data_IF_967293012759
#
_entry.id   IF_967293012759
#
_cell.length_a   1.000
_cell.length_b   1.000
_cell.length_c   1.000
_cell.angle_alpha   90.00
_cell.angle_beta   90.00
_cell.angle_gamma   90.00
#
_symmetry.space_group_name_H-M   'P 1'
#
loop_
_entity.id
_entity.type
_entity.pdbx_description
1 polymer ?
#
# COMPACT_ATOMS: atom_id res chain seq x y z
N UNK A 1 -13.06 -1.35 -32.75
CA UNK A 1 -12.97 -1.86 -31.52
C UNK A 1 -12.58 -3.73 -31.42
N UNK A 2 -11.30 -3.74 -30.53
CA UNK A 2 -11.10 -5.01 -30.73
C UNK A 2 -11.87 -6.16 -29.69
N UNK A 3 -11.80 -7.37 -31.02
CA UNK A 3 -12.84 -7.89 -30.25
C UNK A 3 -12.71 -8.67 -28.87
N UNK A 4 -11.14 -8.97 -28.65
CA UNK A 4 -10.74 -9.71 -26.71
C UNK A 4 -11.21 -8.10 -25.94
N UNK A 5 -11.09 -7.04 -26.51
CA UNK A 5 -11.40 -5.91 -25.21
C UNK A 5 -13.24 -6.09 -25.00
N UNK A 6 -14.35 -6.59 -25.84
CA UNK A 6 -15.35 -6.12 -26.03
C UNK A 6 -15.68 -7.18 -25.16
N UNK A 7 -15.16 -8.81 -24.82
CA UNK A 7 -15.16 -9.67 -24.26
C UNK A 7 -14.80 -9.82 -23.13
N UNK A 8 -13.54 -8.58 -22.79
CA UNK A 8 -13.16 -8.33 -21.28
C UNK A 8 -14.43 -7.64 -20.59
N UNK A 9 -14.57 -6.80 -21.35
CA UNK A 9 -15.96 -5.97 -20.46
C UNK A 9 -16.96 -6.28 -20.09
N UNK A 10 -17.66 -7.12 -20.92
CA UNK A 10 -18.45 -8.50 -20.64
C UNK A 10 -18.29 -9.29 -19.55
N UNK A 11 -17.20 -9.56 -19.19
CA UNK A 11 -16.85 -10.80 -18.14
C UNK A 11 -16.52 -9.82 -16.90
N UNK A 12 -15.96 -8.68 -17.15
CA UNK A 12 -15.79 -8.02 -15.87
C UNK A 12 -17.12 -6.84 -15.36
N UNK A 13 -18.07 -6.73 -16.38
CA UNK A 13 -19.65 -6.53 -16.21
C UNK A 13 -20.47 -7.44 -14.95
N UNK A 14 -20.07 -8.93 -15.70
CA UNK A 14 -20.98 -10.09 -15.21
C UNK A 14 -20.18 -10.28 -13.90
N UNK A 15 -19.23 -10.32 -13.71
CA UNK A 15 -18.36 -10.61 -12.35
C UNK A 15 -18.69 -9.35 -11.29
N UNK A 16 -18.47 -8.16 -11.21
CA UNK A 16 -18.94 -7.30 -10.78
C UNK A 16 -20.67 -7.35 -10.28
N UNK A 17 -21.72 -7.70 -10.93
CA UNK A 17 -22.73 -7.69 -10.86
C UNK A 17 -22.96 -8.95 -10.08
N UNK A 18 -22.32 -10.04 -10.00
CA UNK A 18 -22.35 -10.92 -8.80
C UNK A 18 -21.72 -10.65 -7.72
N UNK A 19 -20.02 -9.71 -7.57
CA UNK A 19 -19.75 -9.94 -5.79
C UNK A 19 -21.10 -9.02 -5.78
N UNK A 20 -21.42 -9.52 -4.04
CA UNK A 20 -22.40 -9.03 -3.17
C UNK A 20 -21.74 -7.59 -2.80
N UNK A 21 -22.35 -6.53 -2.64
CA UNK A 21 -21.81 -5.52 -2.06
C UNK A 21 -21.84 -5.33 -0.68
N UNK A 22 -20.88 -5.58 0.37
CA UNK A 22 -21.11 -5.50 1.56
C UNK A 22 -21.00 -4.43 1.46
N UNK A 23 -21.75 -3.30 1.59
CA UNK A 23 -22.68 -2.12 2.26
C UNK A 23 -22.99 -2.26 3.82
N UNK A 24 -22.24 -2.34 4.70
CA UNK A 24 -22.64 -2.13 5.93
C UNK A 24 -23.25 -0.88 6.40
N UNK A 25 -24.76 -0.50 5.80
CA UNK A 25 -25.06 0.63 6.20
C UNK A 25 -25.73 -0.02 7.62
N UNK A 26 -25.36 0.56 8.68
CA UNK A 26 -25.79 0.56 9.54
C UNK A 26 -26.92 2.19 9.90
N UNK A 27 -28.17 2.17 10.17
CA UNK A 27 -29.04 2.69 10.43
C UNK A 27 -29.05 2.63 12.00
N UNK A 28 -28.83 4.14 12.56
CA UNK A 28 -29.18 4.26 13.78
C UNK A 28 -30.22 3.50 14.69
N UNK A 29 -30.68 3.70 15.35
CA UNK A 29 -30.42 2.51 17.07
C UNK A 29 -31.83 2.22 17.16
N UNK A 30 -31.92 0.53 17.58
CA UNK A 30 -32.64 0.12 18.27
C UNK A 30 -31.89 -0.82 19.26
N UNK A 31 -32.61 -0.34 20.57
CA UNK A 31 -31.85 -1.04 21.64
C UNK A 31 -32.19 -2.51 21.72
N UNK A 32 -31.35 -3.58 22.47
CA UNK A 32 -31.83 -4.31 23.34
C UNK A 32 -30.22 -4.91 24.15
N UNK A 33 -30.63 -4.97 25.69
CA UNK A 33 -29.92 -5.45 25.98
C UNK A 33 -29.62 -6.97 26.45
N UNK A 34 -28.31 -7.70 26.44
CA UNK A 34 -27.96 -8.80 27.08
C UNK A 34 -26.00 -9.02 27.04
N UNK A 35 -26.37 -8.90 28.45
CA UNK A 35 -24.46 -9.32 28.44
C UNK A 35 -24.30 -10.34 28.97
N UNK A 36 -22.96 -11.07 28.18
CA UNK A 36 -21.68 -11.61 28.93
C UNK A 36 -21.18 -12.70 27.69
N UNK A 37 -19.74 -13.05 27.71
CA UNK A 37 -18.86 -12.48 28.74
C UNK A 37 -17.79 -12.09 28.01
N UNK A 38 -16.49 -11.17 28.43
CA UNK A 38 -15.37 -10.99 27.80
C UNK A 38 -14.05 -12.33 27.78
N UNK A 39 -14.16 -12.59 26.77
CA UNK A 39 -12.83 -13.67 26.18
C UNK A 39 -12.08 -12.65 25.84
N UNK A 40 -10.98 -11.95 26.89
CA UNK A 40 -9.80 -11.30 26.11
C UNK A 40 -8.95 -12.29 25.20
N UNK A 41 -9.05 -12.14 23.97
CA UNK A 41 -8.48 -12.14 22.86
C UNK A 41 -7.08 -10.95 22.75
N UNK A 42 -6.16 -11.31 23.37
CA UNK A 42 -5.43 -10.08 23.04
C UNK A 42 -5.24 -9.12 21.85
N UNK A 43 -5.18 -8.37 21.60
CA UNK A 43 -5.45 -7.45 20.00
C UNK A 43 -4.09 -7.48 19.67
N UNK A 44 -4.98 -8.86 18.67
CA UNK A 44 -3.92 -8.93 17.21
C UNK A 44 -3.51 -7.32 17.03
N UNK A 45 -2.26 -6.90 16.59
CA UNK A 45 -2.07 -5.88 16.15
C UNK A 45 -2.90 -5.85 15.27
N UNK A 46 -3.75 -5.03 15.13
CA UNK A 46 -4.26 -4.81 13.99
C UNK A 46 -3.48 -3.49 13.25
N UNK A 47 -3.10 -4.15 11.82
CA UNK A 47 -2.38 -3.30 11.01
C UNK A 47 -3.15 -2.36 10.24
N UNK A 48 -3.02 -1.05 10.97
CA UNK A 48 -3.81 0.13 10.77
C UNK A 48 -3.37 0.52 9.53
N UNK A 49 -3.93 0.56 8.48
CA UNK A 49 -3.24 0.97 7.06
C UNK A 49 -2.38 2.11 7.36
N UNK A 50 -2.84 3.09 8.41
CA UNK A 50 -2.36 4.64 8.46
C UNK A 50 -0.98 4.03 9.93
N UNK A 51 -0.88 3.20 10.20
CA UNK A 51 0.25 2.91 11.11
C UNK A 51 1.98 3.36 10.71
N UNK A 52 2.16 3.28 9.57
CA UNK A 52 3.24 3.77 9.40
C UNK A 52 3.49 5.71 9.49
N UNK A 53 2.29 6.28 9.36
CA UNK A 53 2.36 7.83 9.67
C UNK A 53 2.46 7.89 11.12
N UNK A 54 2.42 6.73 12.33
CA UNK A 54 2.68 7.50 13.21
C UNK A 54 3.96 6.28 14.13
N UNK A 55 4.37 5.33 13.20
CA UNK A 55 5.53 5.09 13.20
C UNK A 55 7.03 5.90 13.74
N UNK A 56 7.05 6.18 14.88
CA UNK A 56 7.76 7.11 15.05
C UNK A 56 9.64 6.89 15.26
N UNK A 57 10.35 7.10 14.51
CA UNK A 57 11.68 6.46 14.23
C UNK A 57 12.20 6.77 12.48
N UNK A 58 12.67 5.40 12.07
CA UNK A 58 13.53 5.30 10.82
C UNK A 58 12.54 5.19 9.30
N UNK A 59 11.13 5.24 9.87
CA UNK A 59 10.00 5.00 9.21
C UNK A 59 9.88 6.04 8.12
N UNK A 60 9.89 7.49 8.96
CA UNK A 60 9.72 8.72 7.97
C UNK A 60 10.32 8.95 7.12
N UNK A 61 11.86 7.98 7.39
CA UNK A 61 13.19 8.39 6.60
C UNK A 61 13.13 7.70 5.29
N UNK A 62 12.63 6.22 5.39
CA UNK A 62 12.53 5.30 4.67
C UNK A 62 11.31 5.58 3.53
N UNK A 63 10.31 6.44 4.18
CA UNK A 63 9.06 6.76 3.03
C UNK A 63 9.71 7.90 2.28
N UNK A 64 10.64 8.41 2.61
CA UNK A 64 10.82 9.57 2.11
C UNK A 64 12.16 9.47 1.34
N UNK A 65 12.92 8.49 1.33
CA UNK A 65 13.57 7.86 0.15
C UNK A 65 12.60 7.04 -0.79
N UNK A 66 11.45 6.48 -0.16
CA UNK A 66 10.91 5.83 -1.66
C UNK A 66 9.90 6.62 -2.23
N UNK A 67 9.34 7.45 -1.45
CA UNK A 67 9.03 8.89 -2.54
C UNK A 67 10.03 9.24 -3.66
N UNK A 68 11.25 9.69 -2.86
CA UNK A 68 12.07 10.88 -3.64
C UNK A 68 12.76 9.88 -5.14
N UNK A 69 12.74 8.14 -4.74
CA UNK A 69 12.88 7.14 -5.91
C UNK A 69 11.83 6.83 -6.91
N UNK A 70 10.51 6.93 -6.36
CA UNK A 70 8.96 6.93 -7.31
C UNK A 70 8.67 7.98 -8.09
N UNK A 71 9.59 9.27 -7.20
CA UNK A 71 9.39 10.73 -8.19
C UNK A 71 10.56 10.58 -9.42
N UNK A 72 11.29 10.42 -9.37
CA UNK A 72 12.56 10.50 -9.88
C UNK A 72 12.17 8.70 -11.21
N UNK A 73 12.04 8.16 -10.87
CA UNK A 73 12.18 6.70 -12.01
C UNK A 73 10.58 7.14 -13.03
N UNK A 74 9.94 7.92 -12.05
CA UNK A 74 8.48 8.66 -12.70
C UNK A 74 8.88 9.93 -13.94
N UNK A 75 9.59 10.51 -13.34
CA UNK A 75 10.30 11.62 -14.34
C UNK A 75 10.83 11.22 -15.90
N UNK A 76 11.90 10.25 -15.33
CA UNK A 76 12.95 9.66 -16.31
C UNK A 76 11.59 9.25 -17.26
N UNK A 77 11.12 7.74 -16.67
CA UNK A 77 10.44 7.41 -17.90
C UNK A 77 9.14 8.14 -18.79
N UNK A 78 8.97 8.99 -18.09
CA UNK A 78 7.76 10.30 -19.12
C UNK A 78 8.71 10.75 -19.94
N UNK A 79 9.99 11.23 -19.45
CA UNK A 79 10.86 12.41 -20.38
C UNK A 79 11.41 10.94 -21.33
N UNK A 80 11.26 9.62 -21.81
CA UNK A 80 11.24 9.25 -22.46
C UNK A 80 12.43 8.06 -22.09
N UNK A 81 13.34 8.25 -20.91
CA UNK A 81 14.41 7.13 -20.66
C UNK A 81 14.01 6.03 -19.85
N UNK A 82 14.06 5.15 -20.90
CA UNK A 82 13.22 3.82 -20.36
C UNK A 82 14.56 2.66 -20.09
N UNK A 83 15.84 2.89 -19.81
CA UNK A 83 16.92 2.25 -19.43
C UNK A 83 16.29 1.44 -17.99
N UNK A 84 16.41 0.17 -17.29
CA UNK A 84 16.53 -0.13 -16.12
C UNK A 84 17.72 0.63 -15.66
N UNK A 85 17.36 0.86 -14.27
CA UNK A 85 18.37 1.21 -13.61
C UNK A 85 18.57 0.16 -12.61
N UNK A 86 20.23 -0.11 -12.04
CA UNK A 86 20.22 -1.10 -10.66
C UNK A 86 19.65 -0.02 -9.48
N UNK A 87 19.91 -0.72 -8.13
CA UNK A 87 19.45 -0.13 -7.00
C UNK A 87 20.34 0.85 -6.45
N UNK A 88 22.28 0.77 -7.02
CA UNK A 88 22.95 1.71 -7.02
C UNK A 88 23.04 2.92 -7.63
N UNK A 89 22.46 2.62 -8.84
CA UNK A 89 22.43 3.73 -9.79
C UNK A 89 21.30 4.66 -9.25
N UNK A 90 19.75 3.81 -8.65
CA UNK A 90 19.32 4.67 -8.52
C UNK A 90 19.44 5.52 -7.23
N UNK A 91 20.28 4.86 -6.28
CA UNK A 91 20.72 6.08 -5.15
C UNK A 91 21.33 6.82 -5.34
N UNK A 92 22.48 6.20 -6.07
CA UNK A 92 23.78 7.87 -7.03
C UNK A 92 22.42 8.98 -7.23
N UNK A 93 21.80 8.80 -8.18
CA UNK A 93 21.09 9.20 -9.28
C UNK A 93 20.14 10.52 -7.98
N UNK A 94 19.69 9.76 -6.97
CA UNK A 94 19.04 10.35 -6.28
C UNK A 94 19.64 10.82 -4.84
N UNK A 95 20.76 10.63 -4.93
CA UNK A 95 21.85 11.21 -3.78
C UNK A 95 21.22 10.58 -2.32
N UNK A 96 20.61 9.61 -2.18
CA UNK A 96 21.09 8.33 -1.24
C UNK A 96 21.40 7.54 -0.83
N UNK A 97 23.00 8.10 -0.83
CA UNK A 97 24.12 7.12 -0.69
C UNK A 97 24.00 6.68 1.15
N UNK A 98 23.73 7.36 2.16
CA UNK A 98 23.90 7.26 2.91
C UNK A 98 22.81 6.19 3.84
N UNK A 99 21.44 5.45 2.99
CA UNK A 99 20.66 4.21 2.50
C UNK A 99 21.71 3.53 3.08
N UNK A 100 22.82 2.85 1.81
CA UNK A 100 23.40 1.08 2.49
C UNK A 100 24.39 1.02 3.87
N UNK A 101 24.40 2.04 4.86
CA UNK A 101 24.82 1.96 5.32
C UNK A 101 24.35 1.94 6.94
N UNK A 102 22.86 2.05 7.04
CA UNK A 102 21.49 2.05 7.81
C UNK A 102 20.63 1.17 7.83
N UNK A 103 20.73 -0.04 6.89
CA UNK A 103 20.01 -0.99 6.35
C UNK A 103 20.71 -2.24 7.13
N UNK A 104 22.23 -2.04 7.41
CA UNK A 104 22.66 -3.37 7.81
C UNK A 104 22.64 -3.42 9.05
N UNK A 105 21.49 -3.35 9.71
CA UNK A 105 21.66 -3.45 11.47
C UNK A 105 19.68 -3.88 12.10
N UNK A 106 19.57 -5.12 11.50
CA UNK A 106 18.15 -5.78 11.99
C UNK A 106 18.71 -6.94 11.70
N UNK A 107 19.14 -7.77 12.01
CA UNK A 107 19.08 -9.38 11.72
C UNK A 107 20.48 -10.27 12.03
N UNK A 108 21.49 -10.16 12.75
CA UNK A 108 21.79 -11.05 13.47
C UNK A 108 21.53 -10.95 15.32
#
# INVERSE_FOLDING_TARGET
MDPALLKERELFKKRALTTPSVEKRKAEPIRDDKKKPKTSSAPAPKLDINSYKTATGSSQYRFGVLAKIVKHMRTRHQEGDQHPLTLEEILDETNQLDVGNKVKIVGM
#
